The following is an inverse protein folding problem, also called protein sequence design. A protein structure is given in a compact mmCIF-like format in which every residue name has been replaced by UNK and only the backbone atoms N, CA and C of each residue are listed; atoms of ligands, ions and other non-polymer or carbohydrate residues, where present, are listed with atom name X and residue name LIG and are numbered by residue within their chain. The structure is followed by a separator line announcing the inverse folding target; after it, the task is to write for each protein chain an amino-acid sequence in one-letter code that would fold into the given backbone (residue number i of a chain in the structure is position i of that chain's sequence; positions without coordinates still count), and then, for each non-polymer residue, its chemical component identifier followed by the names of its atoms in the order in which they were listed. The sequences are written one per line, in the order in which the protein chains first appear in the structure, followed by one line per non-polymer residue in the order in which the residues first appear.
data_IF_206189342014
#
_entry.id   IF_206189342014
#
_cell.length_a   1.000
_cell.length_b   1.000
_cell.length_c   1.000
_cell.angle_alpha   90.00
_cell.angle_beta   90.00
_cell.angle_gamma   90.00
#
_symmetry.space_group_name_H-M   'P 1'
#
loop_
_entity.id
_entity.type
_entity.pdbx_description
1 polymer ?
#
# COMPACT_ATOMS: atom_id res chain seq x y z
N UNK A 1 5.72 1.59 11.84
CA UNK A 1 7.09 2.61 11.31
C UNK A 1 6.24 2.91 10.03
N UNK A 2 6.80 3.93 9.49
CA UNK A 2 6.05 4.50 8.02
C UNK A 2 7.47 4.32 7.06
N UNK A 3 7.34 2.87 6.18
CA UNK A 3 8.18 2.30 5.40
C UNK A 3 7.94 2.78 4.14
N UNK A 4 8.88 3.80 3.76
CA UNK A 4 9.10 4.33 2.30
C UNK A 4 9.76 4.03 1.62
N UNK A 5 8.92 2.55 0.84
CA UNK A 5 9.38 1.65 -0.06
C UNK A 5 8.59 2.11 -1.65
N UNK A 6 9.82 1.89 -2.46
CA UNK A 6 9.15 2.17 -3.67
C UNK A 6 9.43 0.64 -4.67
N UNK A 7 8.29 0.54 -5.54
CA UNK A 7 7.85 -0.32 -6.15
C UNK A 7 9.31 -1.00 -7.01
N UNK A 8 9.98 -1.91 -7.46
CA UNK A 8 10.85 -2.04 -7.73
C UNK A 8 10.57 -2.14 -9.88
N UNK A 9 8.82 -1.77 -10.09
CA UNK A 9 8.18 -1.52 -11.38
C UNK A 9 8.19 -0.36 -11.61
N UNK A 10 8.21 -0.35 -12.97
CA UNK A 10 7.83 1.02 -13.50
C UNK A 10 6.11 0.83 -13.41
N UNK A 11 5.34 1.15 -13.25
CA UNK A 11 3.81 1.08 -13.28
C UNK A 11 3.39 2.22 -13.46
N UNK A 12 2.20 2.05 -15.10
CA UNK A 12 1.48 3.42 -15.03
C UNK A 12 -0.08 3.93 -13.98
N UNK A 13 -0.09 4.58 -12.82
CA UNK A 13 -0.57 5.08 -12.05
C UNK A 13 -0.44 4.82 -10.59
N UNK A 14 0.88 4.03 -10.39
CA UNK A 14 1.70 4.17 -9.52
C UNK A 14 1.30 4.71 -8.08
N UNK A 15 0.91 4.67 -6.63
CA UNK A 15 0.53 5.62 -6.29
C UNK A 15 1.25 6.24 -4.92
N UNK A 16 2.82 6.00 -5.14
CA UNK A 16 3.98 6.11 -4.62
C UNK A 16 3.44 7.57 -3.49
N UNK A 17 3.57 8.55 -5.20
CA UNK A 17 3.11 10.23 -4.50
C UNK A 17 2.20 10.62 -3.79
N UNK A 18 1.07 9.39 -3.44
CA UNK A 18 -0.15 9.39 -2.56
C UNK A 18 -0.41 8.50 -1.46
N UNK A 19 0.71 8.23 -1.19
CA UNK A 19 0.86 7.04 -0.49
C UNK A 19 0.57 7.59 1.25
N UNK A 20 1.66 8.33 1.26
CA UNK A 20 1.18 9.03 2.91
C UNK A 20 -0.67 9.53 3.40
N UNK A 21 -0.93 9.70 2.01
CA UNK A 21 -2.63 10.48 2.27
C UNK A 21 -3.28 9.14 2.46
N UNK A 22 -3.42 8.11 1.55
CA UNK A 22 -4.10 6.79 1.61
C UNK A 22 -3.89 6.22 2.83
N UNK A 23 -2.60 6.25 3.56
CA UNK A 23 -2.57 5.48 4.91
C UNK A 23 -3.07 6.51 6.11
N UNK A 24 -3.53 7.42 6.22
CA UNK A 24 -4.26 8.83 6.62
C UNK A 24 -5.56 7.65 6.88
N UNK A 25 -6.64 7.60 5.85
CA UNK A 25 -7.64 6.74 5.52
C UNK A 25 -8.14 5.48 5.57
N UNK A 26 -7.01 4.90 5.46
CA UNK A 26 -6.84 3.16 5.46
C UNK A 26 -6.72 2.70 6.31
N UNK A 27 -8.42 1.69 6.67
CA UNK A 27 -8.63 1.00 8.25
C UNK A 27 -7.93 -0.11 8.26
N UNK A 28 -6.70 0.21 9.20
CA UNK A 28 -5.46 -1.12 9.54
C UNK A 28 -5.68 -1.77 10.76
N UNK A 29 -6.24 -0.80 11.40
CA UNK A 29 -6.74 -1.54 13.31
C UNK A 29 -8.26 -2.20 12.98
N UNK A 30 -7.69 -3.36 13.69
CA UNK A 30 -8.47 -4.39 13.69
C UNK A 30 -9.33 -5.36 12.22
N UNK A 31 -8.01 -5.35 11.40
CA UNK A 31 -8.04 -5.42 9.72
C UNK A 31 -6.90 -6.95 10.33
N UNK A 32 -7.19 -7.84 9.57
CA UNK A 32 -5.75 -8.58 9.67
C UNK A 32 -5.68 -8.97 8.02
N UNK A 33 -6.23 -8.54 6.96
CA UNK A 33 -5.86 -9.31 5.82
C UNK A 33 -6.34 -7.30 4.65
N UNK A 34 -5.25 -7.28 3.82
CA UNK A 34 -5.37 -6.69 2.81
C UNK A 34 -5.67 -7.34 1.58
N UNK A 35 -6.55 -6.56 0.88
CA UNK A 35 -7.05 -7.36 -0.68
C UNK A 35 -7.24 -6.30 -1.79
N UNK A 36 -5.79 -5.92 -2.33
CA UNK A 36 -6.01 -5.01 -3.61
C UNK A 36 -6.43 -5.90 -4.76
N UNK A 37 -7.52 -5.68 -5.26
CA UNK A 37 -7.42 -6.22 -6.80
C UNK A 37 -7.08 -5.56 -7.79
N UNK A 38 -6.46 -4.37 -7.52
CA UNK A 38 -5.99 -3.58 -9.02
C UNK A 38 -4.77 -2.97 -8.52
N UNK A 39 -3.72 -3.97 -7.91
CA UNK A 39 -2.82 -3.57 -6.96
C UNK A 39 -1.38 -3.32 -8.31
N UNK A 40 -1.50 -3.17 -9.08
CA UNK A 40 -0.57 -2.49 -10.20
C UNK A 40 0.98 -2.92 -9.65
N UNK A 41 1.50 -1.78 -9.55
CA UNK A 41 3.00 -1.96 -8.64
C UNK A 41 3.00 -1.75 -7.50
N UNK A 42 1.74 -2.43 -6.94
CA UNK A 42 2.10 -2.72 -5.30
C UNK A 42 2.19 -1.39 -4.38
N UNK A 43 2.41 -0.60 -4.55
CA UNK A 43 2.70 0.78 -3.34
C UNK A 43 2.08 0.87 -2.29
N UNK A 44 0.95 0.63 -2.33
CA UNK A 44 -0.03 0.45 -1.14
C UNK A 44 0.65 -0.73 -0.38
N UNK A 45 0.71 -1.57 -0.92
CA UNK A 45 0.91 -3.09 -0.34
C UNK A 45 2.66 -3.42 -0.04
N UNK A 46 3.54 -2.58 -0.37
CA UNK A 46 4.55 -2.27 0.12
C UNK A 46 5.00 -1.14 1.08
N UNK A 47 4.07 -0.92 1.55
CA UNK A 47 3.65 0.60 2.39
C UNK A 47 2.67 0.19 3.58
N UNK A 48 2.13 -0.48 3.74
CA UNK A 48 1.37 -1.47 4.96
C UNK A 48 1.93 -2.79 5.23
N UNK A 49 1.93 -2.92 6.47
CA UNK A 49 1.90 -3.87 7.61
C UNK A 49 0.08 -4.63 7.41
N UNK A 50 0.41 -5.84 7.02
CA UNK A 50 -1.34 -6.55 7.51
C UNK A 50 -0.61 -8.23 8.08
N UNK A 51 -1.19 -8.83 8.44
CA UNK A 51 -0.78 -10.06 9.10
C UNK A 51 -1.05 -10.91 7.67
N UNK A 52 -2.25 -10.57 6.63
CA UNK A 52 -2.12 -11.35 5.89
C UNK A 52 -2.70 -10.59 4.27
N UNK A 53 -2.31 -11.27 3.09
CA UNK A 53 -2.59 -10.31 1.68
C UNK A 53 -3.76 -11.06 0.80
#
# INVERSE_FOLDING_TARGET
MQTDMRSPLKWAGGKKRVIGEILKVLPVKGKTRLVEPFVGGGSVFLNVDFDEY
#
